data_IF_193880371980
#
_entry.id   IF_193880371980
#
_cell.length_a   1.000
_cell.length_b   1.000
_cell.length_c   1.000
_cell.angle_alpha   90.00
_cell.angle_beta   90.00
_cell.angle_gamma   90.00
#
_symmetry.space_group_name_H-M   'P 1'
#
loop_
_entity.id
_entity.type
_entity.pdbx_description
1 polymer ?
#
# COMPACT_ATOMS: atom_id res chain seq x y z
N UNK A 1 -14.58 5.79 0.22
CA UNK A 1 -13.50 6.13 0.29
C UNK A 1 -12.21 5.61 -0.56
N UNK A 2 -11.75 5.67 -1.73
CA UNK A 2 -10.52 5.37 -2.07
C UNK A 2 -9.46 5.09 -1.01
N UNK A 3 -9.36 3.79 -1.97
CA UNK A 3 -7.27 3.43 -1.01
C UNK A 3 -6.66 2.56 -2.34
N UNK A 4 -5.72 3.25 -2.08
CA UNK A 4 -4.29 2.66 -2.67
C UNK A 4 -3.05 2.29 -1.82
N UNK A 5 -2.54 1.24 -2.34
CA UNK A 5 -1.34 0.43 -1.56
C UNK A 5 0.12 1.06 -2.22
N UNK A 6 1.45 1.01 -1.65
CA UNK A 6 2.39 0.43 -1.72
C UNK A 6 3.53 -0.01 -1.04
N UNK A 7 4.20 -0.87 -1.11
CA UNK A 7 5.09 -1.89 -0.58
C UNK A 7 6.51 -1.55 -1.02
N UNK A 8 7.63 -2.13 -0.17
CA UNK A 8 8.88 -2.66 -0.42
C UNK A 8 8.87 -3.64 -0.31
N UNK A 9 8.90 -4.62 -1.16
CA UNK A 9 9.11 -5.94 -1.82
C UNK A 9 8.39 -6.96 -0.94
N UNK A 10 7.50 -6.63 0.01
CA UNK A 10 6.53 -7.30 1.04
C UNK A 10 5.15 -7.78 0.30
N UNK A 11 5.18 -9.10 -0.42
CA UNK A 11 3.88 -9.03 -1.39
C UNK A 11 3.10 -10.40 -0.20
N UNK A 12 3.31 -11.36 0.58
CA UNK A 12 2.45 -11.79 1.74
C UNK A 12 1.62 -10.87 2.30
N UNK A 13 2.81 -9.89 3.24
CA UNK A 13 1.50 -8.65 3.97
C UNK A 13 0.63 -7.67 2.92
N UNK A 14 1.11 -7.42 1.76
CA UNK A 14 0.27 -6.94 1.08
C UNK A 14 -0.73 -7.41 0.58
N UNK A 15 -0.86 -8.95 0.31
CA UNK A 15 -2.49 -9.36 0.07
C UNK A 15 -2.85 -9.79 1.30
N UNK A 16 -2.34 -9.77 2.35
CA UNK A 16 -3.07 -9.62 3.68
C UNK A 16 -3.59 -8.09 4.11
N UNK A 17 -3.26 -7.19 3.49
CA UNK A 17 -4.02 -5.35 3.39
C UNK A 17 -4.83 -5.41 2.73
N UNK A 18 -4.56 -5.88 1.35
CA UNK A 18 -5.23 -6.18 -0.13
C UNK A 18 -7.03 -6.67 0.70
N UNK A 19 -7.09 -8.37 0.91
CA UNK A 19 -7.94 -8.90 1.75
C UNK A 19 -8.46 -8.12 2.57
N UNK A 20 -7.87 -7.31 3.49
CA UNK A 20 -9.16 -6.51 5.08
C UNK A 20 -9.54 -5.30 4.00
N UNK A 21 -9.10 -4.85 3.19
CA UNK A 21 -9.35 -3.58 2.45
C UNK A 21 -10.01 -4.05 1.53
N UNK A 22 -10.49 -4.56 0.92
CA UNK A 22 -11.82 -5.25 -0.23
C UNK A 22 -13.05 -5.25 0.43
N UNK A 23 -13.44 -4.44 -0.06
CA UNK A 23 -14.33 -3.84 -1.77
C UNK A 23 -13.52 -2.65 -1.70
N UNK A 24 -12.91 -1.37 -1.33
CA UNK A 24 -12.43 -0.21 -0.73
C UNK A 24 -11.52 0.46 -1.82
N UNK A 25 -10.71 -0.91 -2.66
CA UNK A 25 -9.71 -0.65 -3.60
C UNK A 25 -9.82 0.10 -4.22
N UNK A 26 -9.36 1.17 -5.11
CA UNK A 26 -9.76 1.63 -5.89
C UNK A 26 -8.27 1.32 -7.11
N UNK A 27 -6.79 1.97 -6.70
CA UNK A 27 -5.65 1.58 -7.53
C UNK A 27 -4.83 0.73 -7.01
N UNK A 28 -3.99 0.18 -8.05
CA UNK A 28 -3.21 -1.33 -7.54
C UNK A 28 -1.96 -1.03 -7.26
N UNK A 29 -1.27 -2.16 -6.74
CA UNK A 29 -0.20 -1.98 -6.03
C UNK A 29 1.46 -1.36 -7.19
N UNK A 30 1.42 -0.60 -5.87
CA UNK A 30 3.10 -0.05 -6.33
C UNK A 30 4.05 -0.35 -5.59
N UNK A 31 5.30 -0.44 -6.12
CA UNK A 31 6.35 -0.41 -5.13
C UNK A 31 6.94 0.74 -5.04
N UNK A 32 7.27 0.88 -3.33
CA UNK A 32 7.60 1.63 -3.11
C UNK A 32 9.27 2.58 -3.59
N UNK A 33 8.99 3.49 -4.11
CA UNK A 33 10.44 4.21 -4.87
C UNK A 33 11.26 4.52 -4.06
N UNK A 34 12.97 4.34 -4.22
CA UNK A 34 13.71 4.52 -3.63
C UNK A 34 14.10 5.27 -2.36
N UNK A 35 13.45 6.81 -2.33
CA UNK A 35 13.69 6.92 -1.54
C UNK A 35 12.80 7.06 -0.21
N UNK A 36 11.13 6.56 -0.44
CA UNK A 36 10.30 6.33 0.72
C UNK A 36 10.63 4.97 0.93
N UNK A 37 11.43 4.26 -0.23
CA UNK A 37 11.74 2.70 0.57
C UNK A 37 13.27 2.58 1.54
N UNK A 38 13.90 3.56 1.41
CA UNK A 38 14.83 3.36 1.97
C UNK A 38 14.75 4.11 3.19
N UNK A 39 13.60 4.75 3.39
CA UNK A 39 13.46 5.17 5.07
C UNK A 39 12.22 4.80 5.73
N UNK A 40 11.33 4.02 4.97
CA UNK A 40 10.20 3.13 5.37
C UNK A 40 11.10 1.46 5.80
N UNK A 41 12.19 1.10 4.96
CA UNK A 41 13.15 -0.15 5.26
C UNK A 41 11.91 -1.16 4.65
N UNK A 42 12.93 -2.47 3.89
CA UNK A 42 12.54 -3.58 3.82
C UNK A 42 11.15 -4.17 4.77
N UNK A 43 10.40 -4.55 3.81
CA UNK A 43 9.10 -5.00 4.19
C UNK A 43 8.11 -3.98 4.61
N UNK A 44 7.93 -2.70 4.55
CA UNK A 44 7.04 -1.79 4.50
C UNK A 44 5.81 -2.12 3.55
N UNK A 45 4.77 -1.90 4.09
CA UNK A 45 3.42 -1.34 3.33
C UNK A 45 2.49 0.06 3.79
N UNK A 46 2.73 0.75 2.97
CA UNK A 46 1.90 2.26 3.10
C UNK A 46 0.65 2.03 2.59
N UNK A 47 -0.23 2.86 3.32
CA UNK A 47 -2.21 2.71 2.82
C UNK A 47 -2.37 4.06 2.73
N UNK A 48 -3.11 4.66 1.49
CA UNK A 48 -3.32 5.81 1.20
C UNK A 48 -4.92 6.02 1.88
N UNK A 49 -5.40 6.40 2.17
CA UNK A 49 -7.05 6.97 2.29
C UNK A 49 -7.83 8.16 1.79
N UNK A 50 -8.68 8.40 0.39
CA UNK A 50 -8.70 9.13 -0.32
C UNK A 50 -9.88 9.65 0.20
N UNK A 51 -10.25 10.65 1.00
CA UNK A 51 -11.57 10.89 1.63
C UNK A 51 -11.92 12.23 1.02
N UNK A 52 -13.09 12.05 -0.12
CA UNK A 52 -13.51 13.64 -0.99
C UNK A 52 -14.22 14.52 0.35
N UNK A 53 -13.62 15.36 1.25
CA UNK A 53 -14.39 16.00 1.51
C UNK A 53 -14.49 17.06 0.63
#
# INVERSE_FOLDING_TARGET
MPVGFAHSLNIPKMKLVEEMMKPRIIDGEYVLGSVVGTHAGPGAVVVGFFSKE
#
